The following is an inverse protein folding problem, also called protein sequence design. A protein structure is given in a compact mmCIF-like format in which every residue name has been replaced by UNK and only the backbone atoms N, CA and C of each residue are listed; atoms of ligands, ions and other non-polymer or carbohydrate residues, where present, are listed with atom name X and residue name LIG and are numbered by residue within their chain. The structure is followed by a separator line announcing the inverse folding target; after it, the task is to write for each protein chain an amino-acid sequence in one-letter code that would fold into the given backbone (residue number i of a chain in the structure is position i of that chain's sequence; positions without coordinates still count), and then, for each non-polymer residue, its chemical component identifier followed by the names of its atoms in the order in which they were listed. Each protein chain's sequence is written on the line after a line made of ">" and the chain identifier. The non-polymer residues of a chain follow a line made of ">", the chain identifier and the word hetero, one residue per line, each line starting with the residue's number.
data_IF_492299460851
#
_entry.id   IF_492299460851
#
_cell.length_a   1.000
_cell.length_b   1.000
_cell.length_c   1.000
_cell.angle_alpha   90.00
_cell.angle_beta   90.00
_cell.angle_gamma   90.00
#
_symmetry.space_group_name_H-M   'P 1'
#
loop_
_entity.id
_entity.type
_entity.pdbx_description
1 polymer ?
#
# COMPACT_ATOMS: atom_id res chain seq x y z
N UNK A 1 -24.90 6.80 19.44
CA UNK A 1 -25.74 7.56 17.94
C UNK A 1 -26.64 6.95 17.60
N UNK A 2 -27.53 7.97 17.02
CA UNK A 2 -28.97 7.59 17.24
C UNK A 2 -28.26 6.92 15.04
N UNK A 3 -29.17 5.37 14.56
CA UNK A 3 -29.20 4.86 13.31
C UNK A 3 -30.14 6.15 13.08
N UNK A 4 -29.73 6.93 12.21
CA UNK A 4 -30.69 7.75 10.74
C UNK A 4 -31.02 6.33 9.92
N UNK A 5 -32.36 6.52 9.72
CA UNK A 5 -32.51 5.66 8.26
C UNK A 5 -32.32 6.28 6.72
N UNK A 6 -31.58 5.64 6.30
CA UNK A 6 -31.31 6.02 4.81
C UNK A 6 -32.55 6.30 3.92
N UNK A 7 -33.71 7.00 3.74
CA UNK A 7 -34.80 6.16 2.61
C UNK A 7 -34.29 6.67 1.52
N UNK A 8 -34.71 6.05 0.50
CA UNK A 8 -34.81 5.80 -0.86
C UNK A 8 -36.84 5.92 -1.30
N UNK A 9 -37.04 6.96 -2.09
CA UNK A 9 -38.62 6.40 -2.37
C UNK A 9 -38.53 7.39 -3.96
N UNK A 10 -39.40 6.05 -4.80
CA UNK A 10 -39.85 6.86 -6.18
C UNK A 10 -41.34 6.75 -5.67
N UNK A 11 -41.88 7.96 -6.02
CA UNK A 11 -43.41 8.25 -5.48
C UNK A 11 -43.83 8.13 -7.29
N UNK A 12 -44.90 7.31 -7.37
CA UNK A 12 -45.63 7.34 -8.87
C UNK A 12 -47.05 8.09 -8.64
N UNK A 13 -47.69 8.65 -9.17
CA UNK A 13 -49.29 9.51 -9.08
C UNK A 13 -50.25 8.51 -9.43
N UNK A 14 -49.66 7.40 -10.19
CA UNK A 14 -50.71 6.36 -10.25
C UNK A 14 -51.19 6.72 -11.55
N UNK A 15 -51.07 7.69 -12.58
CA UNK A 15 -51.51 8.21 -14.07
C UNK A 15 -50.77 7.45 -14.63
N UNK A 16 -49.28 7.49 -14.59
CA UNK A 16 -47.98 7.21 -15.65
C UNK A 16 -47.89 5.33 -15.42
N UNK A 17 -46.74 4.83 -16.41
CA UNK A 17 -46.46 3.83 -16.24
C UNK A 17 -45.70 3.14 -14.92
N UNK A 18 -45.36 1.86 -14.60
CA UNK A 18 -44.88 1.72 -13.79
C UNK A 18 -43.28 2.11 -13.92
N UNK A 19 -42.33 2.97 -12.93
CA UNK A 19 -41.21 3.46 -13.68
C UNK A 19 -40.40 2.23 -12.17
N UNK A 20 -39.26 2.47 -12.23
CA UNK A 20 -37.97 1.86 -11.53
C UNK A 20 -37.02 2.76 -11.44
N UNK A 21 -36.42 2.28 -10.10
CA UNK A 21 -34.93 3.32 -10.29
C UNK A 21 -33.97 2.04 -9.68
N UNK A 22 -32.72 2.06 -10.51
CA UNK A 22 -31.22 1.16 -10.04
C UNK A 22 -30.88 2.38 -9.04
N UNK A 23 -30.60 1.66 -8.05
CA UNK A 23 -29.67 2.18 -6.82
C UNK A 23 -27.81 1.68 -7.35
N UNK A 24 -27.26 2.58 -7.41
CA UNK A 24 -25.54 2.01 -8.01
C UNK A 24 -25.13 2.07 -6.65
N UNK A 25 -24.81 3.51 -6.00
CA UNK A 25 -24.22 3.85 -4.45
C UNK A 25 -25.27 4.53 -3.65
N UNK A 26 -25.11 4.91 -2.80
CA UNK A 26 -25.13 6.10 -1.80
C UNK A 26 -24.07 6.11 -0.58
N UNK A 27 -23.18 7.87 -0.74
CA UNK A 27 -23.09 8.28 0.32
C UNK A 27 -23.44 8.98 0.68
N UNK A 28 -23.35 9.27 2.56
CA UNK A 28 -23.88 10.03 3.39
C UNK A 28 -22.19 11.19 3.74
N UNK A 29 -22.26 12.23 2.85
CA UNK A 29 -21.62 13.18 3.55
C UNK A 29 -21.43 14.01 5.05
N UNK A 30 -20.97 13.63 6.14
CA UNK A 30 -20.86 14.63 7.06
C UNK A 30 -20.23 15.98 7.19
N UNK A 31 -21.00 17.01 7.43
CA UNK A 31 -20.92 18.60 6.84
C UNK A 31 -20.04 18.77 8.26
N UNK A 32 -19.16 18.49 8.82
CA UNK A 32 -18.78 18.21 10.54
C UNK A 32 -17.25 18.28 10.16
N UNK A 33 -16.59 18.88 9.27
CA UNK A 33 -15.29 18.79 8.48
C UNK A 33 -14.33 17.82 8.67
N UNK A 34 -13.16 17.63 7.97
CA UNK A 34 -12.33 16.76 8.01
C UNK A 34 -11.88 16.78 9.55
N UNK A 35 -12.76 15.60 10.50
CA UNK A 35 -11.55 15.25 11.72
C UNK A 35 -10.68 14.36 11.04
N UNK A 36 -9.51 14.83 11.10
CA UNK A 36 -8.63 13.86 11.18
C UNK A 36 -8.31 13.37 11.87
N UNK A 37 -9.06 11.62 11.69
CA UNK A 37 -10.08 10.92 12.54
C UNK A 37 -9.10 10.40 13.62
N UNK A 38 -9.08 9.89 14.51
CA UNK A 38 -8.53 9.15 15.54
C UNK A 38 -8.21 8.00 15.09
N UNK A 39 -7.02 7.56 13.68
CA UNK A 39 -7.37 6.17 13.11
C UNK A 39 -6.26 5.81 14.17
N UNK A 40 -5.91 4.34 13.75
CA UNK A 40 -4.80 3.80 14.69
C UNK A 40 -3.56 3.53 13.88
N UNK A 41 -2.40 4.09 14.29
CA UNK A 41 -0.95 3.76 13.61
C UNK A 41 -0.58 2.17 14.20
N UNK A 42 -0.52 1.56 12.96
CA UNK A 42 0.17 0.66 12.31
C UNK A 42 1.86 0.82 12.21
N UNK A 43 3.04 -0.65 12.39
CA UNK A 43 4.21 -0.21 11.68
C UNK A 43 3.99 -1.95 11.74
N UNK A 44 4.69 -1.91 10.20
CA UNK A 44 5.43 -3.34 9.80
C UNK A 44 6.74 -2.73 9.43
N UNK A 45 7.81 -4.23 8.57
CA UNK A 45 8.79 -4.06 8.79
C UNK A 45 9.68 -5.81 8.11
N UNK A 46 10.54 -5.91 7.41
CA UNK A 46 11.04 -7.22 7.33
C UNK A 46 12.09 -7.58 8.45
N UNK A 47 12.69 -6.87 9.73
CA UNK A 47 12.97 -7.05 10.78
C UNK A 47 14.22 -7.20 10.59
N UNK A 48 14.86 -8.44 10.84
CA UNK A 48 16.05 -9.03 11.12
C UNK A 48 16.42 -9.91 9.57
N UNK A 49 16.05 -10.07 8.63
CA UNK A 49 15.76 -10.84 7.56
C UNK A 49 15.97 -9.64 6.30
N UNK A 50 16.92 -9.39 6.23
CA UNK A 50 16.84 -8.61 5.39
C UNK A 50 17.23 -8.91 3.67
N UNK A 51 16.32 -8.56 2.56
CA UNK A 51 16.11 -8.44 1.44
C UNK A 51 17.56 -8.84 0.43
N UNK A 52 18.00 -9.91 -0.19
CA UNK A 52 19.01 -10.09 -1.05
C UNK A 52 18.24 -9.48 -2.35
N UNK A 53 19.64 -8.29 -2.82
CA UNK A 53 19.25 -7.74 -3.94
C UNK A 53 20.66 -8.02 -4.85
N UNK A 54 20.81 -9.10 -5.45
CA UNK A 54 21.70 -9.67 -6.73
C UNK A 54 22.56 -9.02 -7.54
N UNK A 55 21.03 -7.94 -8.51
CA UNK A 55 21.59 -7.75 -9.66
C UNK A 55 21.32 -6.38 -9.91
N UNK A 56 22.50 -5.94 -10.20
CA UNK A 56 22.15 -4.20 -10.42
C UNK A 56 21.20 -3.62 -11.20
N UNK A 57 20.46 -2.62 -10.94
CA UNK A 57 19.17 -2.59 -12.27
C UNK A 57 17.69 -3.54 -12.14
N UNK A 58 17.79 -3.76 -11.15
CA UNK A 58 16.59 -4.94 -10.84
C UNK A 58 16.24 -4.80 -9.81
N UNK A 59 14.94 -4.44 -9.70
CA UNK A 59 13.71 -3.79 -8.86
C UNK A 59 13.40 -5.20 -8.35
N UNK A 60 13.69 -4.83 -6.72
CA UNK A 60 13.51 -5.94 -5.73
C UNK A 60 12.70 -5.56 -4.80
N UNK A 61 11.15 -5.97 -4.67
CA UNK A 61 10.13 -5.17 -3.29
C UNK A 61 10.79 -5.90 -2.30
N UNK A 62 10.61 -4.98 -1.57
CA UNK A 62 11.18 -5.45 0.34
C UNK A 62 9.80 -5.44 0.98
N UNK A 63 9.01 -5.07 1.01
CA UNK A 63 7.37 -5.07 1.88
C UNK A 63 6.29 -5.01 0.66
N UNK A 64 4.90 -5.44 0.97
CA UNK A 64 3.81 -5.32 0.10
C UNK A 64 2.98 -5.57 1.28
N UNK A 65 1.72 -4.19 1.03
CA UNK A 65 0.66 -4.57 1.65
C UNK A 65 -0.78 -4.54 1.16
N UNK A 66 -1.87 -4.66 1.44
CA UNK A 66 -3.06 -4.53 0.69
C UNK A 66 -4.30 -4.84 2.02
N UNK A 67 -5.56 -4.61 1.82
CA UNK A 67 -6.50 -4.69 2.12
C UNK A 67 -6.94 -6.32 2.66
N UNK A 68 -7.34 -6.28 3.82
CA UNK A 68 -7.64 -7.81 3.92
C UNK A 68 -9.21 -7.72 3.15
N UNK A 69 -9.69 -8.89 2.64
CA UNK A 69 -10.96 -9.31 2.07
C UNK A 69 -12.55 -8.51 2.45
N UNK A 70 -12.02 -9.23 3.94
CA UNK A 70 -13.23 -8.60 4.98
C UNK A 70 -12.97 -6.78 5.05
N UNK A 71 -12.26 -6.53 4.64
CA UNK A 71 -11.78 -5.01 5.34
C UNK A 71 -11.86 -3.52 3.89
N UNK A 72 -12.76 -3.88 2.98
CA UNK A 72 -12.58 -3.46 1.73
C UNK A 72 -12.76 -1.69 1.63
N UNK A 73 -13.73 -1.12 2.56
CA UNK A 73 -14.30 0.07 2.81
C UNK A 73 -13.29 0.88 4.08
N UNK A 74 -11.83 0.03 4.45
CA UNK A 74 -11.42 0.62 5.51
C UNK A 74 -10.31 1.79 4.80
N UNK A 75 -10.15 2.70 5.31
CA UNK A 75 -9.58 3.61 4.82
C UNK A 75 -8.12 3.62 5.41
N UNK A 76 -6.94 3.28 4.40
CA UNK A 76 -5.83 2.62 4.64
C UNK A 76 -4.57 4.22 4.38
N UNK A 77 -3.87 4.74 5.03
CA UNK A 77 -2.74 5.92 4.50
C UNK A 77 -1.91 5.61 5.27
N UNK A 78 -0.38 5.06 4.15
CA UNK A 78 1.02 4.94 4.61
C UNK A 78 1.09 6.68 4.88
N UNK A 79 1.99 6.66 5.82
CA UNK A 79 2.70 7.60 6.66
C UNK A 79 4.30 7.79 6.11
N UNK A 80 4.82 6.78 6.95
CA UNK A 80 6.27 7.16 6.32
C UNK A 80 7.04 5.72 6.25
N UNK A 81 7.59 6.02 5.06
CA UNK A 81 8.69 4.60 5.14
C UNK A 81 10.24 4.68 5.49
N UNK A 82 10.76 3.67 5.88
CA UNK A 82 12.11 3.67 6.10
C UNK A 82 12.90 2.67 5.39
N UNK A 83 14.27 2.65 4.79
CA UNK A 83 14.90 1.94 3.91
C UNK A 83 16.17 1.82 4.43
N UNK A 84 16.78 0.66 4.99
CA UNK A 84 17.92 0.70 5.67
C UNK A 84 19.03 -0.35 4.41
N UNK A 85 20.03 0.08 3.92
CA UNK A 85 20.75 -0.49 3.31
C UNK A 85 21.81 -1.37 4.35
N UNK A 86 21.71 -2.85 4.06
CA UNK A 86 22.73 -3.39 4.46
C UNK A 86 24.05 -3.61 4.28
N UNK A 87 24.39 -3.12 3.03
CA UNK A 87 25.63 -3.30 2.54
C UNK A 87 26.18 -1.71 1.63
N UNK A 88 27.46 -1.76 1.05
CA UNK A 88 27.84 -0.32 0.56
C UNK A 88 27.52 0.08 -0.41
N UNK A 89 26.22 -0.69 -1.22
CA UNK A 89 25.81 -0.01 -2.33
C UNK A 89 25.08 0.90 -2.16
N UNK A 90 24.39 1.69 -3.18
CA UNK A 90 23.89 2.41 -3.94
C UNK A 90 22.60 1.94 -4.26
N UNK A 91 21.41 2.82 -3.83
CA UNK A 91 20.01 2.11 -4.13
C UNK A 91 19.29 3.30 -4.51
N UNK A 92 18.26 3.06 -5.59
CA UNK A 92 17.25 3.24 -5.82
C UNK A 92 15.91 3.16 -4.86
N UNK A 93 15.14 3.70 -4.11
CA UNK A 93 14.08 2.87 -3.81
C UNK A 93 12.75 3.61 -4.52
N UNK A 94 11.86 2.77 -4.22
CA UNK A 94 10.59 3.43 -5.10
C UNK A 94 8.94 2.71 -4.64
N UNK A 95 8.08 3.56 -4.63
CA UNK A 95 6.77 3.23 -4.14
C UNK A 95 5.65 3.01 -5.13
N UNK A 96 5.47 1.47 -5.32
CA UNK A 96 4.72 0.87 -6.30
C UNK A 96 3.49 0.54 -5.94
N UNK A 97 2.55 1.11 -6.63
CA UNK A 97 0.72 0.75 -7.09
C UNK A 97 0.94 0.03 -7.61
N UNK A 98 -0.21 -1.30 -7.43
CA UNK A 98 -0.30 -2.47 -8.59
C UNK A 98 0.70 -2.66 -9.06
N UNK A 99 1.80 -3.10 -8.48
CA UNK A 99 3.17 -3.88 -9.31
C UNK A 99 2.96 -4.97 -10.44
N UNK A 100 3.50 -5.03 -11.40
CA UNK A 100 3.75 -6.39 -12.12
C UNK A 100 4.97 -7.51 -10.99
N UNK A 101 4.47 -8.25 -10.53
CA UNK A 101 5.68 -9.06 -10.02
C UNK A 101 6.19 -10.96 -10.56
N UNK A 102 7.19 -11.08 -10.80
CA UNK A 102 7.57 -11.99 -11.33
C UNK A 102 8.81 -12.65 -10.56
N UNK A 103 8.87 -13.82 -10.79
CA UNK A 103 9.68 -14.64 -10.10
C UNK A 103 9.05 -15.27 -9.21
N UNK A 104 7.80 -15.58 -9.41
CA UNK A 104 6.74 -15.83 -7.93
C UNK A 104 5.86 -14.92 -7.44
N UNK A 105 4.87 -14.77 -6.24
CA UNK A 105 4.08 -14.20 -5.63
C UNK A 105 4.61 -14.18 -4.71
N UNK A 106 3.79 -12.63 -3.72
CA UNK A 106 3.95 -12.45 -1.68
C UNK A 106 3.37 -14.12 -1.14
N UNK A 107 3.31 -14.14 -0.57
CA UNK A 107 2.78 -14.80 0.69
C UNK A 107 2.24 -14.11 1.58
N UNK A 108 0.83 -13.23 1.38
CA UNK A 108 0.05 -12.43 2.42
C UNK A 108 -0.26 -12.91 3.75
N UNK A 109 0.42 -12.32 4.57
CA UNK A 109 -0.27 -12.75 5.93
C UNK A 109 -0.89 -11.33 6.38
N UNK A 110 -2.44 -11.74 7.29
CA UNK A 110 -2.73 -10.95 7.91
C UNK A 110 -2.23 -10.17 9.56
N UNK A 111 -1.84 -9.03 9.13
CA UNK A 111 -1.22 -7.73 10.29
C UNK A 111 -2.55 -7.89 11.19
N UNK A 112 -1.73 -8.08 12.85
CA UNK A 112 -3.22 -7.88 14.23
C UNK A 112 -3.44 -6.77 13.92
N UNK A 113 -5.22 -7.39 14.59
CA UNK A 113 -5.50 -5.79 14.65
C UNK A 113 -5.94 -4.63 13.95
N UNK A 114 -5.72 -5.09 12.37
CA UNK A 114 -5.47 -4.12 11.03
C UNK A 114 -6.33 -4.46 10.11
N UNK A 115 -6.51 -4.06 9.15
CA UNK A 115 -7.56 -4.40 8.34
C UNK A 115 -6.61 -4.22 7.05
N UNK A 116 -5.49 -4.63 7.28
CA UNK A 116 -3.90 -4.89 6.19
C UNK A 116 -3.62 -6.47 6.72
N UNK A 117 -3.14 -6.60 5.12
CA UNK A 117 -2.45 -8.26 5.19
C UNK A 117 -1.21 -7.23 4.42
N UNK A 118 -0.12 -7.90 5.14
CA UNK A 118 1.38 -7.88 4.51
C UNK A 118 2.39 -8.85 4.09
N UNK A 119 3.16 -8.50 3.36
CA UNK A 119 4.07 -9.39 3.45
C UNK A 119 5.56 -9.01 2.67
N UNK A 120 6.65 -9.95 2.72
CA UNK A 120 8.30 -9.64 2.43
C UNK A 120 9.07 -10.21 1.44
N UNK A 121 9.42 -9.51 0.62
CA UNK A 121 10.66 -10.03 -0.39
C UNK A 121 11.30 -10.79 0.07
N UNK A 122 11.26 -11.64 -1.01
CA UNK A 122 12.42 -13.09 -0.26
C UNK A 122 13.69 -12.76 -0.93
N UNK A 123 13.90 -11.77 -2.12
CA UNK A 123 14.85 -11.73 -3.20
C UNK A 123 15.01 -12.36 -4.34
N UNK A 124 14.07 -13.73 -4.43
CA UNK A 124 13.35 -13.92 -5.70
C UNK A 124 12.45 -13.18 -6.32
N UNK A 125 11.25 -12.66 -5.87
CA UNK A 125 10.72 -11.63 -6.52
C UNK A 125 11.38 -10.50 -7.37
N UNK A 126 10.94 -10.19 -8.62
CA UNK A 126 11.35 -8.77 -9.30
C UNK A 126 9.99 -7.90 -9.28
N UNK A 127 9.87 -6.72 -9.57
CA UNK A 127 8.78 -6.06 -10.77
C UNK A 127 9.31 -5.58 -11.94
N UNK A 128 8.92 -6.38 -12.70
CA UNK A 128 8.77 -5.97 -13.98
C UNK A 128 7.90 -4.86 -14.58
N UNK A 129 6.69 -4.02 -14.18
CA UNK A 129 5.97 -3.36 -14.25
C UNK A 129 5.49 -2.75 -13.08
N UNK A 130 4.38 -1.32 -13.18
CA UNK A 130 3.64 -0.89 -12.45
C UNK A 130 3.56 0.69 -12.11
N UNK A 131 2.67 1.08 -11.63
CA UNK A 131 2.87 2.48 -11.46
C UNK A 131 3.66 2.88 -10.06
N UNK A 132 4.81 3.62 -10.53
CA UNK A 132 5.18 4.35 -9.20
C UNK A 132 4.85 5.82 -8.84
N UNK A 133 4.33 5.87 -8.01
CA UNK A 133 4.03 6.80 -6.69
C UNK A 133 4.88 7.94 -6.31
N UNK A 134 5.72 6.70 -5.75
CA UNK A 134 7.10 7.75 -5.43
C UNK A 134 8.55 6.97 -5.22
N UNK A 135 9.51 7.54 -5.14
CA UNK A 135 10.61 7.19 -5.21
C UNK A 135 11.73 8.14 -4.89
N UNK A 136 13.27 7.86 -4.61
CA UNK A 136 14.56 8.14 -4.51
C UNK A 136 16.15 7.35 -4.63
N UNK A 137 16.96 8.61 -3.97
CA UNK A 137 18.35 7.87 -4.00
C UNK A 137 18.31 7.30 -2.40
N UNK A 138 19.78 6.61 -2.32
CA UNK A 138 19.75 6.02 -1.17
C UNK A 138 21.50 5.84 -1.16
N UNK A 139 22.38 6.46 -0.87
CA UNK A 139 23.70 6.23 -0.84
C UNK A 139 24.36 5.60 0.13
N UNK A 140 25.36 4.85 -0.66
CA UNK A 140 25.76 3.93 0.51
C UNK A 140 27.10 4.00 1.45
N UNK A 141 27.52 5.35 1.29
CA UNK A 141 28.77 5.92 1.76
C UNK A 141 28.06 6.45 3.28
N UNK A 142 26.91 6.05 4.19
CA UNK A 142 26.00 6.07 5.26
C UNK A 142 25.61 4.74 5.57
N UNK A 143 26.49 3.76 5.86
CA UNK A 143 26.10 2.88 6.94
C UNK A 143 25.00 3.45 7.54
N UNK A 144 23.73 3.20 7.28
CA UNK A 144 22.57 2.88 8.30
C UNK A 144 21.82 4.71 7.48
N UNK A 145 21.63 5.24 6.42
CA UNK A 145 21.31 5.94 5.61
C UNK A 145 19.77 5.48 5.49
N UNK A 146 18.86 5.70 6.29
CA UNK A 146 17.44 5.69 6.74
C UNK A 146 17.08 6.93 6.19
N UNK A 147 16.51 6.37 4.81
CA UNK A 147 15.61 7.55 4.42
C UNK A 147 14.49 7.68 4.69
N UNK A 148 14.33 8.12 6.29
CA UNK A 148 12.55 8.33 6.39
C UNK A 148 12.06 9.52 5.33
N UNK A 149 11.14 8.99 4.73
CA UNK A 149 10.11 9.48 3.76
C UNK A 149 8.53 9.65 3.92
N UNK A 150 8.20 10.35 4.24
CA UNK A 150 6.64 11.12 4.31
C UNK A 150 5.74 11.00 3.27
N UNK A 151 5.10 9.63 3.00
CA UNK A 151 4.06 9.79 2.03
C UNK A 151 2.81 10.04 2.73
N UNK A 152 2.45 10.96 3.28
CA UNK A 152 1.20 11.24 3.83
C UNK A 152 -0.19 11.79 2.42
N UNK A 153 0.86 12.26 1.30
CA UNK A 153 -0.05 12.00 0.40
C UNK A 153 0.20 10.83 -1.04
N UNK A 154 0.57 9.84 -0.99
CA UNK A 154 0.34 8.77 -1.44
C UNK A 154 -1.38 7.78 -1.66
N UNK A 155 -1.42 7.53 -2.60
CA UNK A 155 -2.56 7.10 -3.14
C UNK A 155 -3.03 6.69 -1.57
N UNK A 156 -4.09 6.35 -1.51
CA UNK A 156 -4.97 5.49 -0.66
C UNK A 156 -5.22 4.17 -0.51
N UNK A 157 -4.73 2.76 -0.06
CA UNK A 157 -5.27 1.44 -0.84
C UNK A 157 -7.05 1.61 -0.44
N UNK A 158 -7.31 1.00 -1.82
CA UNK A 158 -8.68 0.44 -1.79
C UNK A 158 -8.51 -1.19 -2.61
N UNK A 159 -10.02 -0.85 -3.11
CA UNK A 159 -10.59 -1.94 -4.57
C UNK A 159 -11.06 -1.66 -6.06
N UNK A 160 -10.69 -2.29 -6.44
CA UNK A 160 -12.25 -2.54 -7.63
C UNK A 160 -13.16 -2.79 -7.26
N UNK A 161 -14.11 -2.47 -7.57
CA UNK A 161 -15.41 -2.76 -7.80
C UNK A 161 -15.67 -3.97 -7.61
N UNK A 162 -14.90 -5.39 -8.71
CA UNK A 162 -14.78 -6.56 -8.42
C UNK A 162 -14.16 -7.06 -7.02
N UNK A 163 -14.27 -6.32 -5.97
CA UNK A 163 -13.05 -6.71 -4.91
C UNK A 163 -11.51 -7.14 -5.46
N UNK A 164 -10.95 -6.86 -6.36
CA UNK A 164 -9.61 -6.66 -6.62
C UNK A 164 -8.66 -5.97 -5.48
N UNK A 165 -8.40 -6.21 -5.04
CA UNK A 165 -7.46 -5.59 -3.92
C UNK A 165 -6.05 -4.62 -4.59
N UNK A 166 -6.12 -3.53 -3.82
CA UNK A 166 -5.01 -2.69 -4.31
C UNK A 166 -3.76 -3.23 -3.96
N UNK A 167 -2.63 -3.33 -4.26
CA UNK A 167 -1.33 -3.69 -3.85
C UNK A 167 -0.64 -2.95 -3.62
N UNK A 168 0.63 -1.98 -2.71
CA UNK A 168 1.50 -0.75 -2.03
C UNK A 168 2.84 -1.57 -1.60
N UNK A 169 3.75 -1.75 -2.81
CA UNK A 169 5.03 -2.36 -2.67
C UNK A 169 5.96 -0.74 -2.64
N UNK A 170 6.52 -1.26 -1.61
CA UNK A 170 7.90 -0.90 -1.06
C UNK A 170 9.54 -1.76 -2.04
N UNK A 171 9.97 -1.05 -2.68
CA UNK A 171 11.31 -1.49 -3.44
C UNK A 171 12.49 -1.17 -3.60
N UNK A 172 13.68 -1.22 -3.77
CA UNK A 172 15.23 -1.34 -3.95
C UNK A 172 15.33 -1.36 -5.72
N UNK A 173 16.03 -1.16 -5.83
CA UNK A 173 17.01 -1.16 -7.14
C UNK A 173 18.41 -1.20 -6.74
N UNK A 174 19.40 -1.83 -6.59
CA UNK A 174 20.65 -1.33 -6.70
C UNK A 174 21.11 -0.91 -7.67
N UNK A 175 22.18 0.30 -7.58
CA UNK A 175 22.74 0.82 -8.44
C UNK A 175 24.02 0.35 -9.44
N UNK A 176 24.44 0.66 -10.24
CA UNK A 176 26.07 0.27 -10.60
C UNK A 176 25.93 -0.96 -11.73
N UNK A 177 26.59 -1.86 -11.74
CA UNK A 177 26.72 -3.04 -13.12
C UNK A 177 26.60 -4.65 -13.01
N UNK A 178 25.93 -5.51 -13.32
CA UNK A 178 26.11 -6.65 -12.85
C UNK A 178 25.68 -7.27 -11.43
N UNK A 179 26.41 -8.26 -11.31
CA UNK A 179 26.13 -9.26 -9.95
C UNK A 179 26.81 -8.42 -9.02
N UNK A 180 26.19 -7.59 -7.64
CA UNK A 180 26.03 -7.03 -6.55
C UNK A 180 25.67 -7.78 -5.40
N UNK A 181 26.27 -7.65 -3.94
CA UNK A 181 26.07 -8.20 -2.54
C UNK A 181 25.09 -7.50 -2.22
N UNK A 182 24.03 -7.10 -2.78
CA UNK A 182 23.20 -6.16 -2.41
C UNK A 182 22.07 -6.42 -1.23
N UNK A 183 22.12 -6.02 -0.01
CA UNK A 183 21.20 -6.24 1.02
C UNK A 183 19.78 -4.97 1.71
N UNK A 184 18.96 -4.93 1.44
CA UNK A 184 18.30 -4.05 2.26
C UNK A 184 16.92 -4.43 3.39
N UNK A 185 16.59 -3.67 3.89
CA UNK A 185 15.67 -3.85 5.07
C UNK A 185 14.86 -2.14 4.80
N UNK A 186 13.53 -2.66 5.25
CA UNK A 186 12.73 -1.82 5.57
C UNK A 186 11.68 -1.72 6.08
N UNK A 187 10.92 -0.36 6.25
CA UNK A 187 9.68 -0.61 7.39
C UNK A 187 8.71 0.64 6.58
N UNK A 188 7.23 0.70 7.14
CA UNK A 188 6.37 1.13 6.34
C UNK A 188 5.19 1.23 7.89
N UNK A 189 5.09 2.62 7.92
CA UNK A 189 4.21 2.76 8.77
C UNK A 189 2.76 3.53 8.36
N UNK A 190 1.81 3.01 8.51
CA UNK A 190 0.45 3.87 8.24
C UNK A 190 -0.97 3.76 9.51
N UNK A 191 -1.51 4.23 8.85
CA UNK A 191 -2.97 4.90 9.46
C UNK A 191 -4.40 4.24 9.45
N UNK A 192 -4.86 3.84 10.01
CA UNK A 192 -6.57 3.15 9.60
C UNK A 192 -7.37 3.84 10.36
N UNK A 193 -8.67 4.56 9.14
CA UNK A 193 -9.63 4.63 10.06
C UNK A 193 -10.31 4.05 10.01
N UNK A 194 -11.47 3.42 10.71
CA UNK A 194 -12.85 2.26 10.84
C UNK A 194 -13.50 3.37 10.51
#
# INVERSE_FOLDING_TARGET
>A
TPNLPLRYEISNDGTGPASSMQHICATVISEGGETNGTGITHFFGNGNTPVSCATAGTVYPLLAMRLKSTHLGTEVRPLDLHILSRTSDDYEWRLYFNPTISGGSFSFSAHTNSAIEEAVGDGTLTITAGQIIDGGLINSAQKGGAGSHNVDNAQLLGSAIDGTRDVLVLAVMPLGSGTVNASAQATITWKESL
#
